data_IF_599281495923
#
_entry.id   IF_599281495923
#
_cell.length_a   1.000
_cell.length_b   1.000
_cell.length_c   1.000
_cell.angle_alpha   90.00
_cell.angle_beta   90.00
_cell.angle_gamma   90.00
#
_symmetry.space_group_name_H-M   'P 1'
#
loop_
_entity.id
_entity.type
_entity.pdbx_description
1 polymer ?
#
# COMPACT_ATOMS: atom_id res chain seq x y z
N UNK A 1 -50.41 -32.13 -28.55
CA UNK A 1 -49.85 -31.31 -28.37
C UNK A 1 -50.61 -30.58 -27.22
N UNK A 2 -50.09 -30.64 -26.12
CA UNK A 2 -49.61 -29.46 -25.25
C UNK A 2 -48.24 -29.67 -24.46
N UNK A 3 -47.07 -29.04 -24.65
CA UNK A 3 -46.66 -28.35 -24.01
C UNK A 3 -46.03 -29.12 -22.73
N UNK A 4 -44.90 -30.41 -22.78
CA UNK A 4 -43.35 -30.55 -21.49
C UNK A 4 -43.43 -28.97 -20.90
N UNK A 5 -43.60 -29.32 -19.12
CA UNK A 5 -43.21 -28.19 -18.92
C UNK A 5 -41.35 -28.49 -18.64
N UNK A 6 -41.19 -28.11 -19.52
CA UNK A 6 -39.44 -27.64 -19.27
C UNK A 6 -39.35 -26.30 -18.33
N UNK A 7 -38.71 -27.39 -17.39
CA UNK A 7 -38.10 -26.19 -16.00
C UNK A 7 -37.29 -25.03 -16.64
N UNK A 8 -37.83 -24.60 -16.64
CA UNK A 8 -37.20 -23.09 -17.01
C UNK A 8 -35.65 -23.36 -16.20
N UNK A 9 -34.24 -22.94 -17.46
CA UNK A 9 -33.04 -22.71 -17.56
C UNK A 9 -32.26 -22.86 -15.64
N UNK A 10 -31.57 -23.84 -16.09
CA UNK A 10 -30.80 -23.65 -15.14
C UNK A 10 -30.03 -22.77 -13.75
N UNK A 11 -30.95 -22.78 -12.47
CA UNK A 11 -31.16 -22.53 -11.77
C UNK A 11 -29.85 -21.04 -11.36
N UNK A 12 -30.44 -20.05 -11.55
CA UNK A 12 -30.35 -18.57 -11.12
C UNK A 12 -30.77 -18.45 -9.35
N UNK A 13 -30.12 -18.66 -8.53
CA UNK A 13 -29.95 -18.35 -7.36
C UNK A 13 -30.14 -17.11 -7.05
N UNK A 14 -31.56 -16.34 -6.92
CA UNK A 14 -31.96 -15.43 -6.49
C UNK A 14 -31.15 -14.98 -5.34
N UNK A 15 -30.26 -13.91 -5.67
CA UNK A 15 -29.52 -13.12 -4.24
C UNK A 15 -30.57 -12.78 -3.07
N UNK A 16 -30.49 -12.96 -2.07
CA UNK A 16 -30.54 -13.27 -0.68
C UNK A 16 -30.38 -11.56 -0.01
N UNK A 17 -31.26 -11.46 1.02
CA UNK A 17 -30.72 -10.53 1.79
C UNK A 17 -29.54 -10.90 2.70
N UNK A 18 -29.53 -11.93 2.86
CA UNK A 18 -28.04 -12.46 3.42
C UNK A 18 -27.19 -12.60 3.02
N UNK A 19 -26.60 -12.79 1.66
CA UNK A 19 -26.02 -13.17 0.82
C UNK A 19 -25.52 -11.38 0.41
N UNK A 20 -26.23 -10.46 0.60
CA UNK A 20 -26.17 -8.79 0.68
C UNK A 20 -25.25 -8.46 1.79
N UNK A 21 -25.96 -8.57 2.63
CA UNK A 21 -25.41 -8.35 4.75
C UNK A 21 -23.74 -9.44 4.42
N UNK A 22 -23.35 -10.92 3.99
CA UNK A 22 -22.22 -11.48 4.49
C UNK A 22 -21.40 -11.11 3.48
N UNK A 23 -21.74 -10.21 1.78
CA UNK A 23 -21.06 -9.03 0.86
C UNK A 23 -20.51 -7.94 1.83
N UNK A 24 -21.27 -7.48 2.14
CA UNK A 24 -20.92 -6.34 2.78
C UNK A 24 -20.09 -6.36 3.86
N UNK A 25 -20.01 -7.76 4.84
CA UNK A 25 -19.31 -7.72 5.73
C UNK A 25 -18.04 -8.24 5.72
N UNK A 26 -18.07 -8.74 4.67
CA UNK A 26 -16.55 -9.55 3.78
C UNK A 26 -16.26 -8.61 3.23
N UNK A 27 -16.35 -7.22 2.65
CA UNK A 27 -16.15 -6.11 2.12
C UNK A 27 -15.33 -5.33 3.10
N UNK A 28 -15.91 -5.23 4.21
CA UNK A 28 -15.55 -3.95 5.50
C UNK A 28 -14.45 -4.78 5.68
N UNK A 29 -14.26 -6.35 6.11
CA UNK A 29 -13.07 -7.21 6.52
C UNK A 29 -11.87 -6.84 5.42
N UNK A 30 -12.35 -7.21 4.58
CA UNK A 30 -11.16 -6.78 3.28
C UNK A 30 -10.61 -5.43 3.03
N UNK A 31 -11.62 -4.17 3.71
CA UNK A 31 -11.05 -2.97 3.41
C UNK A 31 -9.91 -2.49 4.75
N UNK A 32 -10.46 -3.32 6.07
CA UNK A 32 -9.55 -3.16 7.01
C UNK A 32 -8.32 -3.71 6.99
N UNK A 33 -8.37 -5.14 6.24
CA UNK A 33 -6.93 -5.54 5.78
C UNK A 33 -6.15 -4.89 4.61
N UNK A 34 -6.45 -4.25 3.83
CA UNK A 34 -5.72 -3.82 2.73
C UNK A 34 -5.11 -2.03 3.70
N UNK A 35 -5.81 -1.57 4.66
CA UNK A 35 -5.05 -0.28 5.49
C UNK A 35 -4.48 -0.76 6.05
N UNK A 36 -4.63 -1.73 6.48
CA UNK A 36 -3.15 -2.53 7.40
C UNK A 36 -2.29 -2.35 6.78
N UNK A 37 -2.12 -3.25 5.42
CA UNK A 37 -1.28 -3.76 5.01
C UNK A 37 -0.48 -2.04 4.02
N UNK A 38 -1.16 -1.50 4.13
CA UNK A 38 -1.01 0.42 3.50
C UNK A 38 -0.21 0.66 4.84
N UNK A 39 -0.69 0.92 5.82
CA UNK A 39 0.45 1.32 7.22
C UNK A 39 1.89 0.18 6.98
N UNK A 40 1.39 -0.87 7.03
CA UNK A 40 2.87 -1.59 6.77
C UNK A 40 3.39 -1.07 5.94
N UNK A 41 3.49 -1.02 4.67
CA UNK A 41 3.68 -0.52 3.15
C UNK A 41 4.02 0.81 3.95
N UNK A 42 4.00 1.97 4.67
CA UNK A 42 4.54 3.03 4.77
C UNK A 42 5.61 2.74 5.97
N UNK A 43 5.41 2.01 6.69
CA UNK A 43 6.92 1.56 7.58
C UNK A 43 8.12 1.31 6.43
N UNK A 44 7.50 0.44 5.56
CA UNK A 44 8.53 -0.38 4.80
C UNK A 44 9.09 0.87 3.66
N UNK A 45 8.23 2.10 3.50
CA UNK A 45 9.20 3.03 2.48
C UNK A 45 9.91 3.85 3.39
N UNK A 46 9.26 4.14 4.71
CA UNK A 46 9.88 4.91 5.95
C UNK A 46 11.59 4.33 5.83
N UNK A 47 11.52 3.05 6.34
CA UNK A 47 12.79 2.14 6.00
C UNK A 47 13.67 2.28 4.90
N UNK A 48 12.97 2.12 3.43
CA UNK A 48 13.80 2.62 2.52
C UNK A 48 14.39 4.07 2.25
N UNK A 49 13.65 5.02 2.97
CA UNK A 49 14.31 6.05 3.19
C UNK A 49 15.52 6.45 4.22
N UNK A 50 15.58 5.94 5.37
CA UNK A 50 16.19 5.58 5.98
C UNK A 50 17.78 4.88 5.40
N UNK A 51 17.65 4.15 4.85
CA UNK A 51 18.77 3.09 4.29
C UNK A 51 19.36 4.21 2.97
N UNK A 52 18.53 4.84 1.84
CA UNK A 52 18.65 5.79 1.18
C UNK A 52 19.61 7.14 1.71
N UNK A 53 19.06 7.73 2.96
CA UNK A 53 20.11 8.18 3.49
C UNK A 53 21.21 7.74 4.20
N UNK A 54 21.31 6.82 5.22
CA UNK A 54 22.41 5.97 5.04
C UNK A 54 23.55 6.08 3.73
N UNK A 55 23.44 5.56 2.64
CA UNK A 55 24.06 5.39 2.10
C UNK A 55 24.78 6.89 1.04
N UNK A 56 23.55 7.97 1.10
CA UNK A 56 24.24 9.38 0.81
C UNK A 56 24.98 10.02 1.81
N UNK A 57 25.03 9.40 2.79
CA UNK A 57 25.85 9.93 3.85
C UNK A 57 27.37 9.41 4.16
N UNK A 58 27.33 7.72 3.16
CA UNK A 58 28.63 6.91 3.40
C UNK A 58 29.22 7.72 2.16
N UNK A 59 28.84 8.15 0.80
CA UNK A 59 29.09 8.68 -0.06
C UNK A 59 29.78 9.91 -0.01
N UNK A 60 29.04 10.66 1.21
CA UNK A 60 29.69 12.34 1.35
C UNK A 60 31.27 11.98 2.09
N UNK A 61 30.69 10.72 3.04
CA UNK A 61 32.53 10.11 4.28
C UNK A 61 33.38 10.18 3.24
N UNK A 62 33.35 8.81 1.96
CA UNK A 62 33.98 9.16 1.15
C UNK A 62 34.73 9.60 0.08
N UNK A 63 33.66 11.04 -0.09
CA UNK A 63 34.51 12.39 -0.39
C UNK A 63 35.57 13.19 0.48
N UNK A 64 35.43 13.29 1.71
CA UNK A 64 35.93 13.70 2.23
C UNK A 64 37.27 12.70 2.82
N UNK A 65 37.46 11.66 2.73
CA UNK A 65 38.56 10.74 2.59
C UNK A 65 39.60 10.67 1.57
N UNK A 66 39.00 11.84 0.58
CA UNK A 66 39.86 12.05 -0.72
C UNK A 66 40.36 11.21 -1.63
N UNK A 67 38.76 10.27 -1.83
CA UNK A 67 38.90 9.77 -3.15
C UNK A 67 39.08 10.27 -4.15
N UNK A 68 39.43 9.52 -5.35
CA UNK A 68 39.24 9.98 -6.71
C UNK A 68 37.87 10.25 -7.01
N UNK A 69 37.03 10.86 -8.15
CA UNK A 69 36.12 10.46 -8.63
C UNK A 69 34.74 11.10 -7.76
N UNK A 70 35.46 12.03 -6.86
CA UNK A 70 34.18 12.99 -6.21
C UNK A 70 33.07 13.66 -6.78
N UNK A 71 32.86 13.84 -8.11
CA UNK A 71 31.33 14.13 -8.42
C UNK A 71 30.60 13.05 -8.61
N UNK A 72 31.18 12.26 -8.99
CA UNK A 72 30.51 10.62 -8.91
C UNK A 72 29.66 10.49 -7.87
N UNK A 73 30.38 10.38 -6.98
CA UNK A 73 30.21 10.22 -5.17
C UNK A 73 29.08 11.11 -5.13
N UNK A 74 29.17 12.59 -5.06
CA UNK A 74 28.27 13.55 -4.76
C UNK A 74 26.89 13.29 -5.49
N UNK A 75 27.13 13.17 -6.53
CA UNK A 75 25.70 12.96 -7.89
C UNK A 75 25.24 11.84 -7.06
N UNK A 76 25.78 10.76 -6.34
CA UNK A 76 25.47 9.29 -6.07
C UNK A 76 24.73 9.57 -4.50
N UNK A 77 24.91 10.48 -4.13
CA UNK A 77 24.24 11.22 -2.68
C UNK A 77 23.62 11.50 -3.08
N UNK A 78 23.17 12.86 -4.02
CA UNK A 78 21.85 13.66 -4.13
C UNK A 78 21.23 12.86 -4.63
N UNK A 79 21.10 11.57 -5.48
CA UNK A 79 20.00 10.88 -5.84
C UNK A 79 19.53 9.92 -5.07
N UNK A 80 20.20 9.44 -3.77
CA UNK A 80 19.91 8.91 -2.22
C UNK A 80 18.97 10.05 -1.57
N UNK A 81 19.49 11.36 -1.78
CA UNK A 81 18.53 11.66 -0.84
C UNK A 81 17.08 12.27 -1.70
N UNK A 82 17.21 12.25 -2.72
CA UNK A 82 16.16 12.22 -3.74
C UNK A 82 15.17 11.02 -3.67
N UNK A 83 15.82 9.57 -3.54
CA UNK A 83 14.59 9.17 -3.30
C UNK A 83 14.57 8.70 -2.12
N UNK A 84 15.19 8.86 -0.78
CA UNK A 84 14.43 9.02 0.77
C UNK A 84 13.23 9.91 0.26
N UNK A 85 13.46 11.44 0.04
CA UNK A 85 12.40 12.17 -0.14
C UNK A 85 11.10 11.47 -0.70
N UNK A 86 11.65 10.85 -1.83
CA UNK A 86 9.53 10.26 -2.41
C UNK A 86 9.61 9.03 -1.95
N UNK A 87 10.47 8.33 -0.86
CA UNK A 87 10.29 7.13 0.20
C UNK A 87 9.41 8.07 0.84
N UNK A 88 9.63 8.89 1.84
CA UNK A 88 9.02 9.46 2.90
C UNK A 88 7.79 10.23 2.54
N UNK A 89 7.60 10.91 1.14
CA UNK A 89 6.48 11.46 0.66
C UNK A 89 5.22 10.23 0.33
N UNK A 90 5.95 8.71 -0.25
CA UNK A 90 5.39 7.65 -0.11
C UNK A 90 4.06 7.71 1.02
N UNK A 91 5.55 6.72 1.93
CA UNK A 91 4.59 6.84 3.39
C UNK A 91 4.25 7.75 4.24
N UNK A 92 4.19 8.86 3.95
CA UNK A 92 3.00 9.98 4.23
C UNK A 92 1.46 9.56 3.91
N UNK A 93 1.96 9.36 2.21
CA UNK A 93 0.62 9.39 1.82
C UNK A 93 -0.06 7.24 2.23
N UNK A 94 0.68 6.80 2.77
CA UNK A 94 -0.05 5.60 2.69
C UNK A 94 -0.25 5.62 3.99
N UNK A 95 0.21 6.12 4.64
CA UNK A 95 -0.31 6.46 6.49
C UNK A 95 -1.56 7.25 6.52
N UNK A 96 -1.97 8.40 5.70
CA UNK A 96 -2.76 9.07 5.46
C UNK A 96 -4.38 8.08 5.00
N UNK A 97 -3.89 8.07 3.67
CA UNK A 97 -5.07 6.57 2.66
C UNK A 97 -5.31 5.60 3.69
N UNK A 98 -4.70 4.81 4.72
CA UNK A 98 -4.93 4.03 5.38
C UNK A 98 -5.55 4.18 6.80
N UNK A 99 -4.94 4.96 7.40
CA UNK A 99 -5.69 5.68 8.71
C UNK A 99 -7.47 6.17 8.28
N UNK A 100 -7.57 6.78 6.81
CA UNK A 100 -8.66 7.16 6.66
C UNK A 100 -9.81 6.04 6.18
N UNK A 101 -9.24 5.04 5.88
CA UNK A 101 -10.24 3.76 5.60
C UNK A 101 -9.82 3.19 6.69
N UNK A 102 -9.39 3.08 7.62
CA UNK A 102 -9.98 2.52 9.08
C UNK A 102 -10.50 3.38 9.81
N UNK A 103 -10.18 4.74 9.75
CA UNK A 103 -11.12 5.76 10.69
C UNK A 103 -12.65 5.48 9.88
N UNK A 104 -12.87 5.50 8.93
CA UNK A 104 -14.49 4.93 7.87
C UNK A 104 -14.96 3.57 7.84
N UNK A 105 -14.38 2.90 8.64
CA UNK A 105 -14.32 1.88 8.51
C UNK A 105 -15.79 1.20 9.74
N UNK A 106 -17.04 0.96 9.65
CA UNK A 106 -17.84 1.24 10.83
C UNK A 106 -17.45 0.12 11.96
N UNK A 107 -17.27 1.24 13.23
CA UNK A 107 -17.31 0.76 14.56
C UNK A 107 -18.34 -0.98 14.66
N UNK A 108 -18.04 -1.67 14.54
CA UNK A 108 -18.33 -3.12 14.70
C UNK A 108 -18.61 -2.71 16.65
N UNK A 109 -19.14 -2.54 17.19
CA UNK A 109 -19.60 -2.02 18.63
C UNK A 109 -21.35 -2.74 18.88
#
# INVERSE_FOLDING_TARGET
MPTGHEPSARGEKAFTAEDVELAEHNAAAARKRAARAGLSAADSFEESAMQHERVAEIQDQTVQQGVSDTEVHRRSALKHREAAEEDRKLAELKRKESEADLASAPGTD
#
